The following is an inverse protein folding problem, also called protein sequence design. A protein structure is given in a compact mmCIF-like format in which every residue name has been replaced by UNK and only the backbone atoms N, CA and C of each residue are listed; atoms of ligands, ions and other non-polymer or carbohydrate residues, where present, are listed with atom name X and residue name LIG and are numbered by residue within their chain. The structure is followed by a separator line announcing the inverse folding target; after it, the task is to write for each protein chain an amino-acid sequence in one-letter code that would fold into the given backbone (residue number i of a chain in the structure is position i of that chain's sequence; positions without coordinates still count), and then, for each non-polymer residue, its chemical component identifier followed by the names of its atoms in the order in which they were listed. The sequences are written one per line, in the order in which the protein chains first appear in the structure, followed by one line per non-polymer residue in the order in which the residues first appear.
data_IF_622846015020
#
_entry.id   IF_622846015020
#
_cell.length_a   1.000
_cell.length_b   1.000
_cell.length_c   1.000
_cell.angle_alpha   90.00
_cell.angle_beta   90.00
_cell.angle_gamma   90.00
#
_symmetry.space_group_name_H-M   'P 1'
#
loop_
_entity.id
_entity.type
_entity.pdbx_description
1 polymer ?
#
# COMPACT_ATOMS: atom_id res chain seq x y z
N UNK A 1 18.18 13.70 -5.20
CA UNK A 1 16.96 12.84 -3.60
C UNK A 1 15.54 12.58 -3.93
N UNK A 2 15.72 11.40 -3.52
CA UNK A 2 13.73 11.03 -3.44
C UNK A 2 13.31 11.60 -2.30
N UNK A 3 12.03 11.74 -2.21
CA UNK A 3 11.65 12.35 -1.16
C UNK A 3 9.93 11.40 -0.94
N UNK A 4 10.16 10.46 0.34
CA UNK A 4 9.68 9.57 0.77
C UNK A 4 9.62 8.10 0.16
N UNK A 5 8.76 6.93 -0.34
CA UNK A 5 9.13 6.20 -0.56
C UNK A 5 9.96 5.91 -1.59
N UNK A 6 10.57 4.54 -2.11
CA UNK A 6 11.22 3.89 -2.40
C UNK A 6 10.66 3.58 -3.88
N UNK A 7 11.05 3.49 -5.29
CA UNK A 7 10.16 2.58 -6.09
C UNK A 7 10.46 1.15 -5.53
N UNK A 8 11.41 1.04 -5.26
CA UNK A 8 12.10 -0.45 -5.13
C UNK A 8 11.15 -0.99 -4.15
N UNK A 9 10.88 -0.32 -2.80
CA UNK A 9 9.78 -0.75 -1.68
C UNK A 9 8.49 -0.54 -2.01
N UNK A 10 7.88 0.07 -3.61
CA UNK A 10 6.78 0.53 -3.54
C UNK A 10 6.17 2.06 -2.83
N UNK A 11 5.29 2.35 -3.79
CA UNK A 11 4.75 4.22 -3.38
C UNK A 11 3.27 4.20 -2.54
N UNK A 12 3.42 4.60 -1.69
CA UNK A 12 1.62 4.97 -1.13
C UNK A 12 1.45 6.37 -1.42
N UNK A 13 -0.04 6.15 -1.94
CA UNK A 13 -0.58 7.54 -2.17
C UNK A 13 -1.97 7.04 -0.91
N UNK A 14 -2.06 7.85 -0.07
CA UNK A 14 -3.43 7.89 0.52
C UNK A 14 -3.76 6.25 0.73
N UNK A 15 -4.72 5.80 0.23
CA UNK A 15 -5.18 4.66 0.96
C UNK A 15 -4.57 3.33 -0.46
N UNK A 16 -3.81 4.15 -1.37
CA UNK A 16 -3.32 3.62 -2.59
C UNK A 16 -1.88 3.10 -2.26
N UNK A 17 -1.90 1.68 -2.68
CA UNK A 17 -0.14 1.02 -3.14
C UNK A 17 0.30 0.92 -4.11
N UNK A 18 1.13 1.32 -4.96
CA UNK A 18 1.62 1.46 -6.20
C UNK A 18 3.23 0.77 -6.16
N UNK A 19 3.86 -0.49 -6.75
CA UNK A 19 4.97 -1.16 -6.77
C UNK A 19 5.33 -1.48 -8.35
N UNK A 20 6.06 -0.84 -8.68
CA UNK A 20 6.42 -0.55 -10.62
C UNK A 20 6.88 -1.64 -10.81
N UNK A 21 8.13 -2.10 -9.86
CA UNK A 21 8.93 -3.20 -10.37
C UNK A 21 8.11 -4.80 -9.97
N UNK A 22 6.93 -4.26 -9.39
CA UNK A 22 6.08 -6.07 -9.06
C UNK A 22 5.05 -5.66 -10.11
N UNK A 23 4.82 -4.94 -10.70
CA UNK A 23 4.12 -4.17 -11.69
C UNK A 23 2.29 -4.59 -10.75
N UNK A 24 2.40 -3.93 -9.23
CA UNK A 24 1.26 -4.47 -8.71
C UNK A 24 0.65 -3.04 -7.85
N UNK A 25 -0.63 -3.28 -7.85
CA UNK A 25 -1.48 -2.39 -6.98
C UNK A 25 -2.93 -2.67 -5.98
N UNK A 26 -2.51 -2.35 -5.13
CA UNK A 26 -3.56 -2.08 -3.75
C UNK A 26 -3.93 -1.22 -3.37
N UNK A 27 -5.40 -0.69 -2.52
CA UNK A 27 -5.91 -0.53 -2.09
C UNK A 27 -6.54 -0.58 -0.48
N UNK A 28 -6.89 -0.15 0.52
CA UNK A 28 -6.95 0.03 1.45
C UNK A 28 -8.46 0.67 1.77
N UNK A 29 -8.97 0.33 2.38
CA UNK A 29 -10.41 0.98 3.26
C UNK A 29 -10.35 2.54 3.60
N UNK A 30 -10.79 3.27 3.20
CA UNK A 30 -10.37 4.82 3.57
C UNK A 30 -9.96 4.74 5.43
N UNK A 31 -9.56 5.46 5.91
CA UNK A 31 -8.91 5.42 7.31
C UNK A 31 -8.06 4.40 7.99
N UNK A 32 -8.07 3.20 7.01
CA UNK A 32 -6.64 2.22 7.66
C UNK A 32 -5.44 3.04 6.77
N UNK A 33 -4.23 2.47 7.87
CA UNK A 33 -2.65 3.14 7.38
C UNK A 33 -2.40 1.33 6.76
N UNK A 34 -1.47 2.29 5.29
CA UNK A 34 -0.71 1.47 4.99
C UNK A 34 0.50 1.13 5.47
N UNK A 35 1.12 0.43 6.05
CA UNK A 35 2.82 0.16 6.63
C UNK A 35 3.33 -0.49 6.00
N UNK A 36 4.66 0.44 4.98
CA UNK A 36 5.53 -0.70 3.96
C UNK A 36 6.62 -0.76 4.84
N UNK A 37 7.00 -2.06 4.39
CA UNK A 37 8.30 -2.44 5.45
C UNK A 37 9.58 -3.32 4.30
N UNK A 38 10.69 -3.48 4.33
CA UNK A 38 11.27 -4.10 3.66
C UNK A 38 10.60 -6.00 2.89
N UNK A 39 9.94 -6.62 4.30
CA UNK A 39 9.46 -7.70 4.18
C UNK A 39 7.81 -8.20 3.96
N UNK A 40 7.28 -7.08 4.08
CA UNK A 40 5.87 -7.31 4.49
C UNK A 40 5.47 -5.79 4.16
N UNK A 41 4.10 -5.72 3.37
CA UNK A 41 3.00 -4.79 3.58
C UNK A 41 1.95 -5.05 4.29
N UNK A 42 1.46 -3.89 5.53
CA UNK A 42 1.02 -4.32 6.86
C UNK A 42 -0.55 -2.84 6.20
N UNK A 43 -1.80 -3.15 6.25
CA UNK A 43 -2.63 -2.65 6.66
C UNK A 43 -3.22 -2.46 7.46
N UNK A 44 -3.51 -1.82 8.54
CA UNK A 44 -3.68 -1.35 10.05
C UNK A 44 -5.01 -0.74 9.77
N UNK A 45 -6.18 -1.26 10.66
CA UNK A 45 -7.33 -0.25 11.11
C UNK A 45 -7.43 0.94 12.04
N UNK A 46 -7.73 2.05 11.78
CA UNK A 46 -7.56 3.21 12.35
C UNK A 46 -7.16 3.13 13.81
N UNK A 47 -7.42 2.41 14.76
CA UNK A 47 -7.32 1.90 15.97
C UNK A 47 -6.32 0.90 16.18
N UNK A 48 -5.51 0.09 14.91
CA UNK A 48 -5.05 -0.94 14.82
C UNK A 48 -5.11 -2.34 15.42
N UNK A 49 -6.73 -2.49 16.11
CA UNK A 49 -7.22 -3.82 16.05
C UNK A 49 -7.46 -4.81 15.36
N UNK A 50 -7.42 -4.48 13.91
CA UNK A 50 -7.54 -5.41 12.76
C UNK A 50 -6.37 -4.98 11.89
N UNK A 51 -5.42 -6.38 11.49
CA UNK A 51 -4.27 -5.99 10.78
C UNK A 51 -4.30 -6.99 9.56
N UNK A 52 -4.00 -6.52 8.38
CA UNK A 52 -3.84 -7.49 7.10
C UNK A 52 -2.35 -7.56 7.24
N UNK A 53 -1.61 -8.32 6.57
CA UNK A 53 0.20 -8.62 6.27
C UNK A 53 -0.17 -9.35 5.14
N UNK A 54 0.51 -8.75 3.82
CA UNK A 54 0.99 -9.22 2.98
C UNK A 54 2.39 -9.36 2.72
N UNK A 55 2.86 -10.70 2.08
CA UNK A 55 4.13 -11.16 2.16
C UNK A 55 4.42 -11.67 0.66
N UNK A 56 5.48 -11.79 0.14
CA UNK A 56 5.66 -12.13 -0.86
C UNK A 56 6.68 -13.67 -0.91
N UNK A 57 6.51 -14.25 -1.69
CA UNK A 57 7.37 -15.70 -1.84
C UNK A 57 7.63 -16.03 -2.89
N UNK A 58 8.81 -16.87 -3.64
CA UNK A 58 8.75 -17.59 -4.75
C UNK A 58 8.16 -18.88 -5.09
N UNK A 59 7.32 -19.38 -5.89
CA UNK A 59 6.86 -20.44 -6.07
C UNK A 59 7.52 -21.49 -6.42
N UNK A 60 7.80 -22.43 -5.69
CA UNK A 60 8.85 -23.41 -6.61
C UNK A 60 8.46 -24.37 -6.91
N UNK A 61 7.48 -24.89 -6.37
CA UNK A 61 6.37 -26.03 -7.19
C UNK A 61 4.88 -25.92 -8.29
N UNK A 62 4.85 -26.52 -9.04
CA UNK A 62 3.75 -26.62 -9.48
C UNK A 62 2.75 -27.14 -8.57
N UNK A 63 1.78 -26.24 -8.21
CA UNK A 63 0.64 -27.14 -7.60
C UNK A 63 -0.32 -25.55 -6.94
N UNK A 64 -1.43 -26.42 -6.98
CA UNK A 64 -2.42 -24.86 -6.71
C UNK A 64 -2.35 -24.16 -5.51
N UNK A 65 -3.34 -23.15 -5.65
CA UNK A 65 -3.06 -22.19 -4.33
C UNK A 65 -3.87 -22.51 -3.08
N UNK A 66 -4.45 -23.75 -3.57
CA UNK A 66 -5.64 -24.61 -2.49
C UNK A 66 -4.07 -25.40 -1.45
N UNK A 67 -3.43 -26.09 -2.49
CA UNK A 67 -2.66 -26.76 -2.01
C UNK A 67 -1.71 -26.14 -1.61
N UNK A 68 -1.16 -25.10 -1.91
CA UNK A 68 0.08 -24.55 -1.15
C UNK A 68 -0.65 -23.87 0.34
N UNK A 69 -1.97 -23.06 0.30
CA UNK A 69 -2.30 -23.27 1.74
C UNK A 69 -2.54 -24.20 2.51
N UNK A 70 -2.86 -25.47 2.55
CA UNK A 70 -2.49 -26.60 2.94
C UNK A 70 -0.91 -26.72 3.96
N UNK A 71 -0.35 -25.94 3.32
CA UNK A 71 0.99 -26.29 3.97
C UNK A 71 0.90 -25.27 5.64
N UNK A 72 0.12 -24.52 5.64
CA UNK A 72 -0.30 -23.34 6.57
C UNK A 72 -1.33 -23.69 7.99
N UNK A 73 -1.99 -24.55 7.39
CA UNK A 73 -3.46 -25.14 7.92
C UNK A 73 -3.85 -26.76 7.55
N UNK A 74 -4.68 -27.31 7.85
CA UNK A 74 -5.25 -28.86 7.90
C UNK A 74 -6.49 -28.30 7.60
N UNK A 75 -7.32 -27.32 8.46
CA UNK A 75 -8.93 -27.26 8.50
C UNK A 75 -8.82 -25.91 7.92
N UNK A 76 -9.91 -25.70 7.10
CA UNK A 76 -10.27 -24.38 6.29
C UNK A 76 -11.67 -24.63 6.72
N UNK A 77 -12.14 -23.00 6.84
CA UNK A 77 -13.45 -22.92 7.08
C UNK A 77 -14.03 -21.63 5.84
N UNK A 78 -14.70 -21.30 5.81
CA UNK A 78 -15.20 -20.18 4.70
C UNK A 78 -14.47 -20.29 3.70
N UNK A 79 -13.96 -21.21 3.15
CA UNK A 79 -13.37 -21.51 1.89
C UNK A 79 -14.12 -21.24 0.38
N UNK A 80 -12.70 -20.73 -0.51
CA UNK A 80 -13.01 -20.35 -1.87
C UNK A 80 -11.93 -20.11 -2.70
N UNK A 81 -12.01 -20.40 -4.11
CA UNK A 81 -11.05 -20.37 -5.44
C UNK A 81 -11.44 -18.69 -5.11
N UNK A 82 -10.63 -18.19 -5.70
CA UNK A 82 -10.15 -17.03 -6.05
C UNK A 82 -10.21 -16.76 -7.49
N UNK A 83 -10.42 -15.93 -8.43
CA UNK A 83 -9.91 -15.52 -9.23
C UNK A 83 -10.21 -13.85 -9.63
N UNK A 84 -8.83 -12.99 -9.28
CA UNK A 84 -9.09 -11.88 -9.25
C UNK A 84 -8.10 -10.83 -10.01
N UNK A 85 -8.85 -10.53 -10.76
CA UNK A 85 -8.14 -9.83 -12.45
C UNK A 85 -7.36 -10.89 -12.92
N UNK A 86 -7.63 -12.15 -13.41
CA UNK A 86 -6.97 -13.10 -13.80
C UNK A 86 -5.37 -13.54 -13.31
N UNK A 87 -5.50 -13.67 -11.72
CA UNK A 87 -4.60 -14.05 -11.09
C UNK A 87 -5.47 -15.36 -9.94
N UNK A 88 -4.71 -16.81 -10.41
CA UNK A 88 -5.93 -17.57 -9.69
C UNK A 88 -4.94 -17.26 -8.09
N UNK A 89 -5.78 -18.17 -7.00
CA UNK A 89 -5.92 -17.94 -5.60
C UNK A 89 -6.98 -18.54 -4.88
N UNK A 90 -6.55 -18.50 -3.74
CA UNK A 90 -7.47 -19.27 -2.63
C UNK A 90 -7.91 -18.44 -1.56
N UNK A 91 -8.43 -18.52 -0.59
CA UNK A 91 -8.98 -18.12 0.55
C UNK A 91 -9.86 -18.37 1.17
N UNK A 92 -9.62 -18.46 2.49
CA UNK A 92 -9.69 -19.44 3.93
C UNK A 92 -9.55 -18.73 5.23
N UNK A 93 -10.89 -18.66 6.38
CA UNK A 93 -10.62 -18.69 7.60
C UNK A 93 -9.85 -20.07 8.15
N UNK A 94 -9.27 -19.39 8.87
CA UNK A 94 -8.00 -20.66 9.55
C UNK A 94 -7.73 -20.35 11.24
N UNK A 95 -8.15 -21.39 11.94
CA UNK A 95 -7.99 -21.72 13.61
C UNK A 95 -6.58 -21.58 13.81
N UNK A 96 -5.78 -20.83 14.22
CA UNK A 96 -4.47 -20.85 14.74
C UNK A 96 -4.35 -20.54 16.08
N UNK A 97 -4.04 -21.71 16.85
CA UNK A 97 -4.28 -21.65 18.03
C UNK A 97 -4.93 -21.13 19.35
N UNK A 98 -6.39 -21.18 19.09
CA UNK A 98 -7.80 -20.45 19.09
C UNK A 98 -7.72 -19.19 18.43
N UNK A 99 -7.39 -18.77 17.92
CA UNK A 99 -7.15 -17.42 16.93
C UNK A 99 -7.59 -17.48 15.34
N UNK A 100 -9.06 -17.17 15.24
CA UNK A 100 -9.90 -17.42 13.94
C UNK A 100 -8.82 -16.03 13.11
N UNK A 101 -8.12 -16.42 11.73
CA UNK A 101 -7.48 -15.42 10.82
C UNK A 101 -7.97 -16.04 9.97
N UNK A 102 -7.98 -14.66 8.45
CA UNK A 102 -8.50 -14.69 6.93
C UNK A 102 -7.39 -14.97 6.31
N UNK A 103 -6.91 -15.69 5.76
CA UNK A 103 -5.72 -15.94 4.73
C UNK A 103 -6.17 -15.86 3.39
N UNK A 104 -5.45 -15.86 2.56
CA UNK A 104 -5.35 -15.85 1.14
C UNK A 104 -4.00 -15.99 0.68
N UNK A 105 -3.96 -16.19 -0.75
CA UNK A 105 -3.00 -16.86 -1.26
C UNK A 105 -3.51 -16.28 -2.76
N UNK A 106 -2.15 -15.35 -3.52
CA UNK A 106 -2.73 -15.37 -4.90
C UNK A 106 -1.33 -15.48 -5.51
N UNK A 107 -1.79 -16.19 -6.92
CA UNK A 107 -0.03 -16.22 -7.73
C UNK A 107 -0.04 -15.45 -8.76
N UNK A 108 0.87 -15.04 -8.99
CA UNK A 108 1.21 -14.26 -10.05
C UNK A 108 2.59 -13.74 -10.67
N UNK A 109 2.96 -15.08 -11.72
CA UNK A 109 3.80 -15.12 -12.32
C UNK A 109 4.59 -16.26 -11.63
N UNK A 110 5.90 -16.33 -10.76
CA UNK A 110 6.71 -18.03 -10.41
C UNK A 110 6.40 -16.78 -8.56
N UNK A 111 5.44 -16.27 -8.36
CA UNK A 111 5.78 -15.73 -6.77
C UNK A 111 3.95 -16.08 -6.50
N UNK A 112 4.41 -16.18 -5.24
CA UNK A 112 3.17 -16.22 -4.03
C UNK A 112 2.90 -15.04 -3.15
N UNK A 113 1.71 -14.33 -3.16
CA UNK A 113 1.15 -13.22 -2.60
C UNK A 113 0.28 -14.08 -1.70
N UNK A 114 0.62 -13.86 -0.41
CA UNK A 114 0.13 -14.45 1.19
C UNK A 114 0.25 -13.16 1.89
N UNK A 115 -1.43 -13.11 2.06
CA UNK A 115 -2.58 -12.52 3.19
C UNK A 115 -2.73 -13.01 4.32
N UNK A 116 -2.41 -12.38 5.48
CA UNK A 116 -2.93 -13.03 6.39
C UNK A 116 -3.37 -11.92 7.65
N UNK A 117 -4.87 -12.41 7.68
CA UNK A 117 -5.36 -10.84 8.44
C UNK A 117 -5.85 -11.73 9.85
N UNK A 118 -5.51 -10.68 10.71
CA UNK A 118 -6.00 -11.03 12.12
C UNK A 118 -5.90 -9.68 12.61
N UNK A 119 -6.30 -10.09 13.87
CA UNK A 119 -7.01 -9.25 15.54
C UNK A 119 -5.72 -8.93 16.43
N UNK A 120 -5.60 -7.75 16.78
CA UNK A 120 -4.44 -7.87 18.07
C UNK A 120 -5.49 -8.38 19.48
N UNK A 121 -6.40 -7.62 19.37
CA UNK A 121 -7.39 -8.05 20.68
C UNK A 121 -8.45 -9.12 20.49
N UNK A 122 -8.61 -9.89 21.47
CA UNK A 122 -9.60 -11.39 21.26
C UNK A 122 -11.07 -10.36 21.74
N UNK A 123 -11.22 -9.66 22.47
CA UNK A 123 -12.57 -9.34 22.70
C UNK A 123 -13.15 -8.43 20.99
N UNK A 124 -12.34 -8.42 19.90
CA UNK A 124 -13.14 -8.33 18.80
C UNK A 124 -13.31 -9.17 17.86
N UNK A 125 -14.64 -8.97 17.08
CA UNK A 125 -14.67 -10.48 16.09
C UNK A 125 -14.24 -10.14 14.43
N UNK A 126 -13.71 -11.43 14.10
CA UNK A 126 -13.01 -11.37 12.94
C UNK A 126 -14.59 -11.16 12.01
N UNK A 127 -15.49 -11.36 12.07
CA UNK A 127 -16.82 -11.03 11.02
C UNK A 127 -16.59 -9.72 10.80
N UNK A 128 -15.97 -8.52 11.82
CA UNK A 128 -16.71 -7.27 11.73
C UNK A 128 -15.41 -6.96 11.04
N UNK A 129 -14.30 -7.00 10.72
CA UNK A 129 -13.20 -6.62 9.53
C UNK A 129 -12.82 -7.63 8.68
N UNK A 130 -13.31 -9.12 8.53
CA UNK A 130 -13.15 -9.56 7.25
C UNK A 130 -13.97 -9.18 6.54
N UNK A 131 -14.96 -8.03 5.88
CA UNK A 131 -15.30 -7.71 4.60
C UNK A 131 -13.69 -6.57 4.01
N UNK A 132 -13.21 -6.01 5.29
CA UNK A 132 -12.46 -5.11 4.36
C UNK A 132 -11.43 -5.80 4.21
N UNK A 133 -10.79 -7.44 4.80
CA UNK A 133 -9.69 -8.09 4.43
C UNK A 133 -9.91 -8.59 2.90
N UNK A 134 -11.26 -8.96 3.00
CA UNK A 134 -11.38 -9.65 1.18
C UNK A 134 -11.45 -8.46 0.41
N UNK A 135 -11.64 -6.92 0.64
CA UNK A 135 -12.06 -5.68 -0.15
C UNK A 135 -10.32 -5.31 -0.48
N UNK A 136 -9.24 -5.36 0.37
CA UNK A 136 -8.32 -4.82 -0.08
C UNK A 136 -7.39 -6.61 -1.14
N UNK A 137 -7.91 -7.64 -0.48
CA UNK A 137 -7.24 -8.90 -1.45
C UNK A 137 -7.83 -8.41 -2.32
N UNK A 138 -9.30 -8.17 -2.67
CA UNK A 138 -9.73 -7.95 -4.05
C UNK A 138 -9.29 -6.80 -5.23
N UNK A 139 -8.71 -5.76 -4.17
CA UNK A 139 -7.93 -4.66 -5.16
C UNK A 139 -6.97 -5.54 -5.74
N UNK A 140 -6.35 -6.40 -5.60
CA UNK A 140 -4.84 -7.13 -6.13
C UNK A 140 -5.40 -6.80 -7.55
N UNK A 141 -4.12 -6.45 -8.16
CA UNK A 141 -4.03 -6.14 -9.64
C UNK A 141 -2.95 -5.37 -10.37
N UNK A 142 -2.92 -6.01 -11.65
CA UNK A 142 -1.52 -5.04 -12.43
C UNK A 142 -1.98 -3.81 -12.26
N UNK A 143 -0.72 -2.20 -12.35
CA UNK A 143 -0.71 -1.54 -12.67
C UNK A 143 -1.47 -0.64 -13.79
N UNK A 144 -1.84 -0.11 -13.87
CA UNK A 144 -2.64 0.72 -15.73
C UNK A 144 -1.70 1.03 -16.09
N UNK A 145 -1.83 2.05 -17.02
CA UNK A 145 -1.13 3.05 -17.67
C UNK A 145 -0.33 3.91 -17.12
N UNK A 146 -1.07 4.88 -16.62
CA UNK A 146 -1.21 6.04 -16.02
C UNK A 146 -0.40 5.89 -14.14
N UNK A 147 -0.78 4.89 -14.00
CA UNK A 147 -0.62 4.22 -12.55
C UNK A 147 0.74 3.98 -12.39
N UNK A 148 1.81 3.74 -13.32
CA UNK A 148 2.83 3.30 -13.75
C UNK A 148 3.73 4.82 -13.51
N UNK A 149 2.86 5.99 -13.31
CA UNK A 149 3.55 7.09 -13.43
C UNK A 149 3.55 7.65 -11.64
N UNK A 150 2.93 7.29 -11.22
CA UNK A 150 2.55 6.97 -9.76
C UNK A 150 3.23 6.07 -8.88
N UNK A 151 3.81 5.22 -9.74
CA UNK A 151 4.86 4.20 -8.97
C UNK A 151 5.95 4.71 -8.84
N UNK A 152 6.36 5.92 -9.57
CA UNK A 152 7.71 6.62 -9.55
C UNK A 152 7.58 7.31 -8.24
N UNK A 153 9.20 7.28 -7.46
CA UNK A 153 9.34 7.94 -6.33
C UNK A 153 9.09 9.74 -6.16
N UNK A 154 8.89 10.20 -5.47
CA UNK A 154 8.54 11.91 -5.97
C UNK A 154 10.22 12.69 -5.59
N UNK A 155 10.31 13.49 -6.57
CA UNK A 155 12.12 13.98 -6.58
C UNK A 155 11.98 15.01 -5.89
N UNK A 156 12.88 15.87 -5.77
CA UNK A 156 13.35 17.05 -5.54
C UNK A 156 13.95 17.52 -6.52
N UNK A 157 12.95 19.07 -7.11
CA UNK A 157 13.61 19.56 -8.56
C UNK A 157 14.05 21.14 -7.69
N UNK A 158 15.28 21.35 -8.30
CA UNK A 158 15.04 22.99 -8.22
C UNK A 158 14.12 23.78 -8.97
N UNK A 159 13.52 24.98 -8.26
CA UNK A 159 12.72 26.01 -9.34
C UNK A 159 13.15 27.01 -8.63
N UNK A 160 12.99 28.28 -9.80
CA UNK A 160 13.39 29.60 -9.74
C UNK A 160 11.70 30.23 -9.65
N UNK A 161 11.78 30.92 -8.86
CA UNK A 161 10.19 31.43 -8.35
C UNK A 161 10.07 32.29 -9.21
N UNK A 162 9.47 32.40 -9.98
CA UNK A 162 8.23 33.51 -10.73
C UNK A 162 6.92 34.44 -10.21
N UNK A 163 7.30 35.72 -10.34
CA UNK A 163 6.27 36.41 -10.28
C UNK A 163 4.75 35.98 -10.02
N UNK A 164 4.38 36.32 -8.97
CA UNK A 164 3.09 35.78 -8.98
C UNK A 164 2.85 34.11 -8.71
N UNK A 165 4.14 33.36 -8.26
CA UNK A 165 4.09 32.20 -7.27
C UNK A 165 4.02 32.51 -5.89
N UNK A 166 3.13 31.44 -5.31
CA UNK A 166 3.06 31.44 -4.16
C UNK A 166 3.20 29.82 -3.62
N UNK A 167 3.69 29.52 -2.21
CA UNK A 167 3.57 27.64 -1.63
C UNK A 167 2.54 27.27 -2.58
N UNK A 168 0.80 27.90 -2.05
CA UNK A 168 -0.48 27.11 -1.88
C UNK A 168 0.06 26.89 -3.69
N UNK A 169 0.28 27.69 -4.91
CA UNK A 169 0.17 27.70 -6.13
C UNK A 169 1.58 26.54 -6.74
N UNK A 170 2.33 25.97 -5.71
CA UNK A 170 3.28 25.44 -6.20
C UNK A 170 2.74 24.21 -5.69
N UNK A 171 2.41 23.50 -4.35
CA UNK A 171 1.52 22.69 -3.75
C UNK A 171 0.49 22.33 -4.33
N UNK A 172 -0.40 22.72 -5.02
CA UNK A 172 -1.22 22.20 -5.87
C UNK A 172 -1.10 21.95 -7.31
N UNK A 173 0.44 21.97 -7.87
CA UNK A 173 1.03 21.80 -9.13
C UNK A 173 1.92 20.09 -8.35
N UNK A 174 2.03 19.97 -6.97
CA UNK A 174 3.01 18.99 -7.08
C UNK A 174 2.04 17.87 -6.78
N UNK A 175 3.07 16.83 -6.70
CA UNK A 175 2.28 15.65 -6.66
C UNK A 175 2.05 14.65 -4.78
N UNK A 176 2.13 15.60 -3.97
CA UNK A 176 2.27 15.55 -2.36
C UNK A 176 0.78 15.20 -2.41
N UNK A 177 0.11 14.32 -1.63
CA UNK A 177 -1.11 14.31 -1.24
C UNK A 177 -1.61 14.49 -0.20
N UNK A 178 -0.59 14.94 0.94
CA UNK A 178 -1.20 15.87 2.08
C UNK A 178 -0.48 16.66 2.98
N UNK A 179 -0.68 17.85 2.86
CA UNK A 179 0.06 18.87 3.65
C UNK A 179 1.13 19.25 2.74
N UNK A 180 0.75 19.77 1.14
CA UNK A 180 1.66 19.85 0.25
C UNK A 180 1.95 20.96 0.91
N UNK A 181 1.54 22.19 0.78
CA UNK A 181 2.00 23.26 1.19
C UNK A 181 3.37 23.74 2.60
N UNK A 182 2.58 23.00 3.44
CA UNK A 182 3.64 22.85 5.04
C UNK A 182 4.66 21.90 4.47
N UNK A 183 4.79 21.03 3.87
CA UNK A 183 6.26 19.92 3.33
C UNK A 183 7.11 21.11 2.24
N UNK A 184 5.90 21.56 1.40
CA UNK A 184 7.24 22.31 0.56
C UNK A 184 7.76 24.04 1.56
N UNK A 185 7.14 24.40 2.39
CA UNK A 185 7.89 25.23 3.67
C UNK A 185 9.09 24.96 3.97
N UNK A 186 8.47 23.40 4.83
CA UNK A 186 9.38 22.44 5.57
C UNK A 186 10.99 22.37 5.29
N UNK A 187 10.87 22.01 3.42
CA UNK A 187 11.45 21.54 3.03
C UNK A 187 12.92 22.77 2.13
N UNK A 188 12.37 24.11 2.35
CA UNK A 188 12.81 25.74 2.06
C UNK A 188 13.40 26.16 3.39
N UNK A 189 12.80 25.56 4.44
CA UNK A 189 12.89 26.65 5.45
C UNK A 189 11.94 27.53 5.89
N UNK A 190 10.75 27.14 5.37
CA UNK A 190 10.05 28.87 5.34
C UNK A 190 9.05 28.52 6.02
N UNK A 191 8.98 27.21 6.46
CA UNK A 191 7.75 27.05 7.59
C UNK A 191 7.46 27.51 9.01
N UNK A 192 6.32 28.14 9.57
CA UNK A 192 4.92 27.81 9.08
C UNK A 192 4.52 29.19 7.78
N UNK A 193 5.10 30.20 7.52
CA UNK A 193 4.69 31.32 7.10
C UNK A 193 5.06 32.03 6.38
N UNK A 194 6.68 31.95 6.06
CA UNK A 194 7.41 32.69 5.31
C UNK A 194 6.96 32.70 3.73
N UNK A 195 7.06 33.74 2.97
CA UNK A 195 6.66 33.94 1.44
C UNK A 195 7.54 33.51 0.16
N UNK A 196 7.35 33.58 -0.70
CA UNK A 196 8.08 33.32 -1.86
C UNK A 196 8.64 34.59 -2.18
N UNK A 197 9.95 34.82 -2.71
CA UNK A 197 10.40 36.46 -3.05
C UNK A 197 11.20 35.24 -4.78
N UNK A 198 10.28 36.58 -5.66
CA UNK A 198 10.94 36.08 -6.65
C UNK A 198 11.98 36.49 -7.52
N UNK A 199 12.68 35.04 -8.12
CA UNK A 199 13.61 35.10 -8.33
C UNK A 199 14.65 34.23 -7.40
N UNK A 200 14.46 33.56 -6.53
CA UNK A 200 14.51 32.83 -5.04
C UNK A 200 14.80 31.22 -5.78
N UNK A 201 15.69 30.25 -5.68
CA UNK A 201 16.10 29.49 -5.92
C UNK A 201 15.36 28.24 -5.02
N UNK A 202 14.32 27.45 -5.26
CA UNK A 202 13.87 26.48 -3.46
C UNK A 202 14.03 25.26 -4.31
N UNK A 203 13.43 24.57 -3.46
CA UNK A 203 12.93 22.81 -3.81
C UNK A 203 11.39 22.69 -4.27
N UNK A 204 11.25 22.20 -5.14
CA UNK A 204 10.05 21.56 -5.55
C UNK A 204 9.79 20.60 -5.59
N UNK A 205 8.78 19.48 -5.48
CA UNK A 205 8.53 17.97 -5.73
C UNK A 205 7.67 17.55 -6.67
N UNK A 206 7.96 17.02 -7.44
CA UNK A 206 7.36 16.27 -8.91
C UNK A 206 7.96 14.96 -9.00
#
# INVERSE_FOLDING_TARGET
MVFGDSEQSGIRRGDEFFHGPLNLYLASPDTWEIINTPNKLIFSSPLGEAILQMTLEDLNFKESPRDYMKRFASNFYEDKDLNINGFEGFTAKVNRSGRVTRMAVLFKNDQVYQFVGYLKDESSSLSRFDPQFLGIINSFRTLNKNERDFSKPLRHKSYKVKGGDTYSSLASKSNINLNAEDQLRLINGDYPDKELTTGRIIKIIQ
#
